data_IF_702648235035
#
_entry.id   IF_702648235035
#
_cell.length_a   1.000
_cell.length_b   1.000
_cell.length_c   1.000
_cell.angle_alpha   90.00
_cell.angle_beta   90.00
_cell.angle_gamma   90.00
#
_symmetry.space_group_name_H-M   'P 1'
#
loop_
_entity.id
_entity.type
_entity.pdbx_description
1 polymer ?
#
# COMPACT_ATOMS: atom_id res chain seq x y z
N UNK A 1 -15.81 14.32 -35.36
CA UNK A 1 -16.72 15.34 -34.39
C UNK A 1 -15.01 15.90 -33.57
N UNK A 2 -15.47 17.03 -33.60
CA UNK A 2 -13.80 17.88 -32.91
C UNK A 2 -14.23 17.99 -31.23
N UNK A 3 -13.25 17.62 -30.87
CA UNK A 3 -13.03 17.42 -29.26
C UNK A 3 -12.27 18.79 -29.10
N UNK A 4 -13.05 20.06 -28.30
CA UNK A 4 -12.59 21.54 -28.29
C UNK A 4 -11.34 21.29 -27.14
N UNK A 5 -10.23 21.72 -26.92
CA UNK A 5 -9.46 21.45 -25.68
C UNK A 5 -10.10 22.30 -24.78
N UNK A 6 -10.31 22.09 -23.35
CA UNK A 6 -10.40 22.57 -22.53
C UNK A 6 -9.42 23.41 -21.75
N UNK A 7 -9.56 24.69 -22.29
CA UNK A 7 -8.80 25.58 -21.60
C UNK A 7 -8.92 25.72 -20.31
N UNK A 8 -7.77 25.17 -19.03
CA UNK A 8 -7.46 25.13 -18.15
C UNK A 8 -7.06 26.33 -17.37
N UNK A 9 -6.69 26.88 -17.71
CA UNK A 9 -6.37 28.19 -16.98
C UNK A 9 -7.70 28.83 -16.79
N UNK A 10 -8.66 29.10 -17.88
CA UNK A 10 -9.58 30.07 -17.21
C UNK A 10 -10.41 29.08 -16.44
N UNK A 11 -10.47 27.92 -16.59
CA UNK A 11 -11.31 27.05 -15.61
C UNK A 11 -10.77 27.35 -14.27
N UNK A 12 -9.67 27.80 -13.65
CA UNK A 12 -9.35 27.86 -12.35
C UNK A 12 -9.37 29.47 -11.93
N UNK A 13 -9.51 30.16 -12.42
CA UNK A 13 -9.76 31.90 -12.65
C UNK A 13 -11.16 31.65 -12.29
N UNK A 14 -12.19 30.84 -12.15
CA UNK A 14 -13.66 30.56 -11.87
C UNK A 14 -13.53 30.80 -10.65
N UNK A 15 -14.49 32.15 -10.00
CA UNK A 15 -15.03 32.30 -8.71
C UNK A 15 -15.73 30.97 -8.27
N UNK A 16 -15.41 30.59 -6.89
CA UNK A 16 -15.98 29.13 -6.42
C UNK A 16 -17.59 29.20 -7.26
N UNK A 17 -18.36 28.35 -7.25
CA UNK A 17 -19.79 27.66 -6.98
C UNK A 17 -20.66 28.53 -6.06
N UNK A 18 -21.28 29.84 -6.84
CA UNK A 18 -21.79 29.99 -5.60
C UNK A 18 -23.01 29.69 -5.06
N UNK A 19 -23.34 29.21 -4.10
CA UNK A 19 -24.08 27.84 -3.52
C UNK A 19 -25.87 28.82 -3.89
N UNK A 20 -26.72 28.11 -4.99
CA UNK A 20 -28.07 28.67 -5.15
C UNK A 20 -28.77 27.79 -3.79
N UNK A 21 -29.75 28.67 -2.68
CA UNK A 21 -30.11 28.03 -2.05
C UNK A 21 -31.36 27.34 -2.46
N UNK A 22 -31.09 26.25 -1.90
CA UNK A 22 -32.71 25.25 -2.48
C UNK A 22 -32.28 23.69 -1.68
N UNK A 23 -33.08 23.63 -0.12
CA UNK A 23 -33.23 22.32 0.22
C UNK A 23 -32.22 22.72 1.65
N UNK A 24 -32.76 22.20 2.66
CA UNK A 24 -31.89 22.08 3.95
C UNK A 24 -30.77 20.99 3.72
N UNK A 25 -29.63 21.05 3.31
CA UNK A 25 -28.46 20.10 3.45
C UNK A 25 -27.58 20.87 4.88
N UNK A 26 -27.75 20.42 5.73
CA UNK A 26 -26.79 19.89 6.85
C UNK A 26 -25.32 20.23 5.93
N UNK A 27 -24.67 21.00 5.96
CA UNK A 27 -22.85 21.15 5.49
C UNK A 27 -22.36 19.63 5.99
N UNK A 28 -22.33 19.14 5.35
CA UNK A 28 -21.09 18.07 5.13
C UNK A 28 -19.78 18.22 5.62
N UNK A 29 -19.40 19.57 6.58
CA UNK A 29 -18.40 19.68 7.25
C UNK A 29 -18.16 18.36 7.71
N UNK A 30 -16.63 18.07 7.79
CA UNK A 30 -16.20 16.96 8.18
C UNK A 30 -15.82 16.67 9.46
N UNK A 31 -17.42 16.14 9.98
CA UNK A 31 -18.21 16.62 12.13
C UNK A 31 -16.86 15.12 12.26
N UNK A 32 -16.10 14.99 13.29
CA UNK A 32 -15.58 13.87 13.92
C UNK A 32 -16.16 13.43 14.66
N UNK A 33 -16.54 11.80 14.23
CA UNK A 33 -17.24 11.36 15.53
C UNK A 33 -16.48 10.37 16.37
N UNK A 34 -16.48 10.43 17.43
CA UNK A 34 -16.31 9.70 18.26
C UNK A 34 -16.81 8.54 18.66
N UNK A 35 -15.76 7.42 18.00
CA UNK A 35 -15.99 6.07 18.47
C UNK A 35 -15.33 5.12 19.57
N UNK A 36 -15.28 4.38 20.46
CA UNK A 36 -14.87 3.17 20.87
C UNK A 36 -14.35 2.67 20.57
N UNK A 37 -13.46 1.73 20.73
CA UNK A 37 -13.45 0.33 20.64
C UNK A 37 -14.04 -0.34 19.89
N UNK A 38 -15.06 -0.62 21.00
CA UNK A 38 -16.00 -2.02 21.55
C UNK A 38 -17.17 -1.67 20.27
N UNK A 39 -17.16 -0.50 19.91
CA UNK A 39 -17.99 -0.23 18.72
C UNK A 39 -17.67 -0.37 17.39
N UNK A 40 -16.33 -0.49 17.20
CA UNK A 40 -15.63 -1.00 16.10
C UNK A 40 -15.41 -2.70 15.83
N UNK A 41 -15.60 -3.17 14.46
CA UNK A 41 -15.23 -4.53 14.69
C UNK A 41 -14.00 -4.47 13.41
N UNK A 42 -12.72 -5.43 13.80
CA UNK A 42 -11.87 -5.50 12.68
C UNK A 42 -12.50 -5.76 11.00
N UNK A 43 -11.27 -5.02 10.46
CA UNK A 43 -12.01 -4.73 9.10
C UNK A 43 -12.38 -6.22 8.46
N UNK A 44 -13.04 -6.44 8.14
CA UNK A 44 -12.85 -7.57 6.78
C UNK A 44 -12.10 -7.98 5.75
N UNK A 45 -11.86 -6.95 4.76
CA UNK A 45 -11.56 -6.42 3.73
C UNK A 45 -9.61 -6.16 4.22
N UNK A 46 -9.17 -6.77 5.81
CA UNK A 46 -7.73 -6.57 5.69
C UNK A 46 -6.78 -7.85 4.73
N UNK A 47 -5.81 -7.16 3.92
CA UNK A 47 -5.54 -7.95 2.76
C UNK A 47 -3.93 -8.24 3.52
N UNK A 48 -3.39 -8.17 4.74
CA UNK A 48 -2.72 -9.07 5.85
C UNK A 48 -3.63 -10.32 6.16
N UNK A 49 -4.63 -10.83 6.17
CA UNK A 49 -5.18 -12.12 6.76
C UNK A 49 -4.95 -13.03 5.92
N UNK A 50 -4.72 -12.68 4.17
CA UNK A 50 -4.23 -14.12 3.56
C UNK A 50 -3.51 -14.12 3.24
N UNK A 51 -3.44 -15.30 2.53
CA UNK A 51 -1.90 -15.32 1.82
C UNK A 51 -2.21 -14.80 0.26
N UNK A 52 -0.56 -14.28 0.15
CA UNK A 52 -0.54 -13.62 -1.51
C UNK A 52 -1.00 -14.65 -2.26
N UNK A 53 -2.05 -14.53 -3.07
CA UNK A 53 -2.35 -15.70 -4.23
C UNK A 53 -1.62 -16.10 -4.99
N UNK A 54 -0.33 -15.21 -5.06
CA UNK A 54 0.74 -15.15 -6.03
C UNK A 54 2.17 -15.96 -5.46
N UNK A 55 1.55 -15.91 -4.02
CA UNK A 55 2.97 -16.47 -3.48
C UNK A 55 3.74 -17.67 -3.78
N UNK A 56 3.23 -18.63 -4.55
CA UNK A 56 4.12 -19.89 -4.74
C UNK A 56 4.73 -19.65 -6.34
N UNK A 57 4.65 -18.78 -7.21
CA UNK A 57 4.75 -18.19 -8.51
C UNK A 57 6.42 -17.40 -7.96
N UNK A 58 5.89 -16.41 -7.05
CA UNK A 58 7.17 -15.27 -6.37
C UNK A 58 8.08 -16.38 -5.43
N UNK A 59 7.92 -17.44 -4.94
CA UNK A 59 8.82 -18.51 -4.11
C UNK A 59 9.53 -19.18 -5.34
N UNK A 60 9.23 -19.85 -6.08
CA UNK A 60 9.59 -20.62 -7.38
C UNK A 60 10.30 -19.65 -7.75
N UNK A 61 10.49 -18.35 -8.42
CA UNK A 61 11.14 -17.47 -8.98
C UNK A 61 12.64 -17.00 -8.63
N UNK A 62 12.30 -16.98 -6.83
CA UNK A 62 13.22 -16.53 -5.61
C UNK A 62 14.29 -17.96 -6.11
N UNK A 63 13.58 -19.07 -5.75
CA UNK A 63 14.37 -20.18 -6.02
C UNK A 63 15.51 -20.38 -6.93
N UNK A 64 15.00 -20.40 -8.41
CA UNK A 64 15.60 -20.10 -9.75
C UNK A 64 16.43 -19.13 -10.12
N UNK A 65 16.25 -17.72 -9.19
CA UNK A 65 17.09 -17.01 -9.92
C UNK A 65 17.92 -15.92 -8.93
N UNK A 66 17.09 -16.24 -7.85
CA UNK A 66 17.81 -15.50 -6.26
C UNK A 66 16.35 -14.16 -6.59
N UNK A 67 16.97 -13.68 -5.26
CA UNK A 67 15.89 -12.39 -5.31
C UNK A 67 16.57 -10.99 -5.55
N UNK A 68 15.96 -10.51 -6.56
CA UNK A 68 16.61 -9.44 -7.78
C UNK A 68 16.71 -8.61 -7.32
N UNK A 69 15.95 -7.51 -6.51
CA UNK A 69 15.66 -6.49 -5.81
C UNK A 69 16.49 -6.37 -3.90
N UNK A 70 17.33 -6.23 -3.67
CA UNK A 70 17.33 -5.94 -1.85
C UNK A 70 16.36 -5.71 -1.74
N UNK A 71 15.86 -5.85 -0.11
CA UNK A 71 14.46 -5.04 0.38
C UNK A 71 15.62 -3.97 1.01
N UNK A 72 14.64 -3.00 1.39
CA UNK A 72 15.32 -1.53 1.94
C UNK A 72 15.16 -1.85 3.35
N UNK A 73 15.37 -3.25 4.41
CA UNK A 73 15.52 -3.41 5.61
C UNK A 73 17.09 -3.89 5.52
N UNK A 74 17.36 -3.54 6.98
CA UNK A 74 19.21 -3.46 7.13
C UNK A 74 19.71 -4.61 7.04
N UNK A 75 18.69 -6.18 7.09
CA UNK A 75 18.61 -6.85 6.85
C UNK A 75 19.80 -7.53 5.88
N UNK A 76 19.61 -6.73 4.87
CA UNK A 76 19.98 -6.98 3.22
C UNK A 76 21.73 -6.69 3.64
N UNK A 77 22.07 -6.10 4.30
CA UNK A 77 23.74 -6.10 4.22
C UNK A 77 24.26 -6.48 4.98
N UNK A 78 23.71 -7.80 5.61
CA UNK A 78 23.80 -9.35 6.44
C UNK A 78 24.33 -10.45 5.23
N UNK A 79 22.64 -10.58 4.50
CA UNK A 79 22.67 -11.46 3.30
C UNK A 79 23.51 -12.22 2.21
N UNK A 80 23.78 -10.69 1.83
CA UNK A 80 24.79 -11.04 0.82
C UNK A 80 26.13 -11.83 1.05
N UNK A 81 26.60 -12.05 2.04
CA UNK A 81 27.60 -13.47 2.24
C UNK A 81 27.30 -14.66 2.58
N UNK A 82 25.27 -14.74 3.34
CA UNK A 82 24.54 -15.79 3.85
C UNK A 82 23.99 -16.75 3.02
N UNK A 83 23.38 -15.77 1.62
CA UNK A 83 22.86 -16.47 0.67
C UNK A 83 23.43 -17.62 0.49
N UNK A 84 24.36 -17.90 -0.01
CA UNK A 84 25.48 -18.90 -0.84
C UNK A 84 25.62 -20.17 0.31
N UNK A 85 25.60 -19.94 1.65
CA UNK A 85 25.35 -20.97 2.37
C UNK A 85 24.86 -22.06 3.09
N UNK A 86 23.55 -21.72 2.16
CA UNK A 86 22.41 -22.73 2.56
C UNK A 86 22.64 -24.04 1.52
N UNK A 87 23.95 -24.00 0.58
CA UNK A 87 23.65 -25.43 -0.13
C UNK A 87 24.88 -26.09 0.39
N UNK A 88 25.06 -25.64 1.72
CA UNK A 88 26.11 -26.81 2.26
C UNK A 88 25.36 -26.79 3.65
N UNK A 89 24.91 -27.77 4.20
CA UNK A 89 23.89 -28.16 5.42
C UNK A 89 24.35 -28.04 6.79
N UNK A 90 25.75 -26.86 6.93
CA UNK A 90 26.29 -26.61 8.17
C UNK A 90 24.87 -25.23 8.48
N UNK A 91 24.58 -26.01 9.96
CA UNK A 91 24.07 -24.43 10.59
C UNK A 91 25.17 -23.67 11.10
N UNK A 92 25.02 -22.79 11.17
CA UNK A 92 25.91 -21.63 11.84
C UNK A 92 25.89 -21.85 13.28
N UNK A 93 26.43 -21.83 14.07
CA UNK A 93 25.76 -22.02 15.60
C UNK A 93 26.45 -20.58 16.26
N UNK A 94 24.81 -19.61 16.40
CA UNK A 94 24.93 -18.53 16.74
C UNK A 94 25.94 -18.62 18.29
N UNK A 95 26.73 -18.20 18.70
CA UNK A 95 26.83 -17.80 20.16
C UNK A 95 26.28 -16.47 20.19
N UNK A 96 25.60 -16.29 21.74
CA UNK A 96 24.97 -15.23 22.58
C UNK A 96 26.04 -14.27 22.24
#
# INVERSE_FOLDING_TARGET
MAHKPLNLGAAIMQPGRQASAAGNVVALGETPMILTLDQLRPNPDNPRTTRNPRYDDIKNSIHARGWIRCPKSPVCRTVSRMCISSVTGETPVTRY
#
